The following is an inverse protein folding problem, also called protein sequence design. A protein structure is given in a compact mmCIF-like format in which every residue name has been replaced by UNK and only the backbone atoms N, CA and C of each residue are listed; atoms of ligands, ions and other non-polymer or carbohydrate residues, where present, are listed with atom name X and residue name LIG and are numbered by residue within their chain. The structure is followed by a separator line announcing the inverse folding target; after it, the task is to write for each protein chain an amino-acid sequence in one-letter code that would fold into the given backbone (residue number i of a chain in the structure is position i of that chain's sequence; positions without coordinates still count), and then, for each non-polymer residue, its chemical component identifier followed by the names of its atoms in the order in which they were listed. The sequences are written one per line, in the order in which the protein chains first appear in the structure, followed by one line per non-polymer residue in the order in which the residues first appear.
data_IF_847843732376
#
_entry.id   IF_847843732376
#
_cell.length_a   1.000
_cell.length_b   1.000
_cell.length_c   1.000
_cell.angle_alpha   90.00
_cell.angle_beta   90.00
_cell.angle_gamma   90.00
#
_symmetry.space_group_name_H-M   'P 1'
#
loop_
_entity.id
_entity.type
_entity.pdbx_description
1 polymer ?
#
# COMPACT_ATOMS: atom_id res chain seq x y z
N UNK A 1 9.05 32.12 50.52
CA UNK A 1 9.70 32.55 49.11
C UNK A 1 10.46 31.11 48.46
N UNK A 2 9.93 30.87 47.11
CA UNK A 2 10.48 29.82 46.52
C UNK A 2 9.79 29.02 45.56
N UNK A 3 9.24 30.32 44.47
CA UNK A 3 8.95 30.19 43.44
C UNK A 3 9.94 29.95 42.35
N UNK A 4 9.77 28.84 41.55
CA UNK A 4 10.46 28.65 40.25
C UNK A 4 9.49 27.49 39.62
N UNK A 5 8.47 28.03 38.54
CA UNK A 5 8.00 27.37 37.89
C UNK A 5 9.09 27.31 36.41
N UNK A 6 8.81 26.32 35.62
CA UNK A 6 9.30 25.57 34.24
C UNK A 6 10.20 24.25 34.39
N UNK A 7 9.79 23.22 33.18
CA UNK A 7 8.60 23.76 32.30
C UNK A 7 7.81 22.52 31.79
N UNK A 8 6.70 22.25 31.70
CA UNK A 8 5.69 21.33 31.47
C UNK A 8 6.06 21.17 29.93
N UNK A 9 6.63 19.70 29.75
CA UNK A 9 6.39 19.17 28.52
C UNK A 9 5.22 18.46 28.45
N UNK A 10 4.48 19.22 27.67
CA UNK A 10 3.07 18.65 26.85
C UNK A 10 3.19 17.11 26.36
N UNK A 11 1.73 16.43 26.99
CA UNK A 11 2.06 14.60 26.79
C UNK A 11 2.44 14.58 24.96
N UNK A 12 2.83 13.63 24.62
CA UNK A 12 2.87 13.45 23.35
C UNK A 12 1.93 12.82 22.81
N UNK A 13 1.26 12.82 21.67
CA UNK A 13 0.48 11.97 21.09
C UNK A 13 0.48 10.39 21.31
N UNK A 14 -0.20 9.50 21.38
CA UNK A 14 0.33 8.13 22.30
C UNK A 14 1.31 7.37 20.73
N UNK A 15 0.58 7.56 19.62
CA UNK A 15 1.66 6.89 18.83
C UNK A 15 3.34 7.34 19.03
N UNK A 16 3.52 8.89 18.54
CA UNK A 16 4.34 9.63 19.16
C UNK A 16 5.16 9.10 20.20
N UNK A 17 4.81 9.37 21.20
CA UNK A 17 4.97 9.00 22.59
C UNK A 17 5.86 7.60 22.79
N UNK A 18 4.94 6.76 22.13
CA UNK A 18 5.82 5.32 21.96
C UNK A 18 6.95 5.43 20.72
N UNK A 19 6.68 6.09 19.61
CA UNK A 19 8.25 5.98 18.61
C UNK A 19 9.31 6.80 19.70
N UNK A 20 9.41 7.97 20.40
CA UNK A 20 9.56 8.40 21.36
C UNK A 20 10.60 7.72 22.20
N UNK A 21 10.11 6.67 22.98
CA UNK A 21 10.30 5.73 24.00
C UNK A 21 11.29 4.58 23.41
N UNK A 22 10.74 4.58 22.23
CA UNK A 22 11.15 3.44 21.11
C UNK A 22 12.62 3.14 20.94
N UNK A 23 13.36 2.02 20.68
CA UNK A 23 14.93 1.49 20.28
C UNK A 23 14.89 2.57 19.07
N UNK A 24 15.81 3.02 18.53
CA UNK A 24 15.94 3.83 17.65
C UNK A 24 17.06 2.81 16.50
N UNK A 25 17.68 1.95 16.82
CA UNK A 25 18.84 1.09 16.07
C UNK A 25 18.08 -0.30 15.72
N UNK A 26 16.75 -0.77 16.43
CA UNK A 26 16.40 -1.98 15.97
C UNK A 26 14.87 -1.86 15.42
N UNK A 27 14.65 -2.38 14.61
CA UNK A 27 13.30 -2.09 14.09
C UNK A 27 12.19 -3.59 14.17
N UNK A 28 12.43 -4.23 14.29
CA UNK A 28 12.18 -5.16 14.78
C UNK A 28 12.70 -6.60 15.33
N UNK A 29 11.96 -7.93 16.23
CA UNK A 29 12.76 -8.46 16.51
C UNK A 29 12.44 -9.68 15.94
N UNK A 30 13.52 -10.83 15.08
CA UNK A 30 12.86 -12.13 14.60
C UNK A 30 14.23 -12.91 15.02
N UNK A 31 13.59 -14.36 15.08
CA UNK A 31 14.49 -15.62 15.17
C UNK A 31 14.85 -15.95 14.09
N UNK A 32 16.10 -16.05 14.14
CA UNK A 32 17.45 -16.50 12.96
C UNK A 32 16.92 -17.62 12.46
N UNK A 33 16.36 -18.50 13.27
CA UNK A 33 15.73 -20.21 12.84
C UNK A 33 14.38 -20.18 12.14
N UNK A 34 13.51 -19.19 12.00
CA UNK A 34 12.65 -18.59 11.58
C UNK A 34 12.60 -18.46 9.94
N UNK A 35 13.79 -17.80 9.92
CA UNK A 35 14.29 -17.32 8.00
C UNK A 35 14.42 -18.39 7.59
N UNK A 36 13.73 -18.23 6.30
CA UNK A 36 13.83 -19.23 5.37
C UNK A 36 13.31 -18.81 4.10
N UNK A 37 13.61 -19.28 2.82
CA UNK A 37 13.16 -19.29 1.81
C UNK A 37 12.05 -20.32 2.01
N UNK A 38 10.52 -19.32 0.71
CA UNK A 38 9.71 -20.05 0.86
C UNK A 38 9.29 -19.97 -0.54
N UNK A 39 8.19 -20.55 -1.14
CA UNK A 39 7.53 -19.82 -2.61
C UNK A 39 6.61 -19.00 -2.95
N UNK A 40 5.48 -18.98 -3.83
CA UNK A 40 4.60 -18.33 -3.96
C UNK A 40 3.07 -19.37 -2.95
N UNK A 41 3.24 -20.38 -3.69
CA UNK A 41 2.91 -21.41 -2.97
C UNK A 41 2.42 -21.58 -1.49
N UNK A 42 3.54 -21.82 -0.88
CA UNK A 42 3.49 -21.61 0.77
C UNK A 42 3.07 -20.46 0.96
N UNK A 43 3.31 -18.97 0.76
CA UNK A 43 2.47 -18.25 1.44
C UNK A 43 0.88 -17.73 0.98
N UNK A 44 0.65 -18.60 -0.13
CA UNK A 44 -1.07 -18.86 -0.24
C UNK A 44 -1.37 -19.51 0.22
N UNK A 45 -1.04 -20.49 0.75
CA UNK A 45 -1.59 -22.11 1.52
C UNK A 45 -1.91 -21.32 2.98
N UNK A 46 -0.38 -20.84 3.90
CA UNK A 46 -0.25 -20.12 4.89
C UNK A 46 -1.42 -18.81 4.89
N UNK A 47 -2.24 -17.97 3.83
CA UNK A 47 -3.24 -17.23 3.87
C UNK A 47 -2.47 -15.98 4.13
N UNK A 48 -2.91 -14.77 3.94
CA UNK A 48 -1.93 -13.60 4.06
C UNK A 48 -2.95 -12.30 3.67
N UNK A 49 -3.34 -11.68 4.89
CA UNK A 49 -3.39 -9.83 5.46
C UNK A 49 -2.60 -8.99 5.02
N UNK A 50 -3.11 -7.89 4.72
CA UNK A 50 -2.50 -7.11 4.65
C UNK A 50 -3.20 -6.10 5.27
N UNK A 51 -2.51 -5.43 6.76
CA UNK A 51 -3.30 -4.39 7.40
C UNK A 51 -3.59 -2.85 6.78
N UNK A 52 -4.69 -2.15 7.40
CA UNK A 52 -5.05 -0.98 7.11
C UNK A 52 -4.10 0.00 6.92
N UNK A 53 -2.68 -0.23 7.35
CA UNK A 53 -1.77 1.25 7.83
C UNK A 53 -0.71 0.74 6.27
N UNK A 54 -1.10 -0.05 5.48
CA UNK A 54 -0.46 -0.38 4.70
C UNK A 54 -1.10 0.52 3.11
N UNK A 55 -0.09 0.81 2.14
CA UNK A 55 -0.34 1.48 0.94
C UNK A 55 -1.43 0.90 0.17
N UNK A 56 -2.19 1.69 -0.44
CA UNK A 56 -3.20 1.17 -1.54
C UNK A 56 -2.06 -0.14 -3.07
N UNK A 57 -2.81 -0.88 -3.49
CA UNK A 57 -1.90 -1.34 -4.73
C UNK A 57 -1.61 -0.50 -5.87
N UNK A 58 -0.42 -0.04 -6.27
CA UNK A 58 0.29 0.98 -7.10
C UNK A 58 1.13 0.49 -8.12
N UNK A 59 1.59 -1.04 -8.06
CA UNK A 59 2.01 -1.66 -9.78
C UNK A 59 1.71 -0.92 -10.75
N UNK A 60 2.64 -0.67 -11.67
CA UNK A 60 2.03 -0.25 -13.13
C UNK A 60 2.43 -1.11 -13.93
N UNK A 61 2.47 -0.64 -15.30
CA UNK A 61 3.21 -1.22 -16.92
C UNK A 61 4.50 -2.10 -16.34
N UNK A 62 5.25 -0.92 -16.05
CA UNK A 62 6.94 -0.80 -15.91
C UNK A 62 7.15 -2.03 -14.55
N UNK A 63 6.49 -2.19 -13.45
CA UNK A 63 7.10 -3.21 -12.42
C UNK A 63 6.20 -4.55 -13.03
N UNK A 64 5.20 -3.99 -13.90
CA UNK A 64 4.33 -5.60 -14.54
C UNK A 64 5.26 -6.41 -15.28
N UNK A 65 5.86 -5.59 -16.27
CA UNK A 65 6.74 -5.94 -18.11
C UNK A 65 8.30 -6.69 -16.69
N UNK A 66 8.35 -6.25 -15.80
CA UNK A 66 9.38 -6.73 -15.20
C UNK A 66 9.54 -7.87 -14.16
N UNK A 67 8.20 -8.22 -13.28
CA UNK A 67 7.85 -9.60 -13.09
C UNK A 67 7.78 -10.50 -14.28
N UNK A 68 6.63 -9.92 -15.05
CA UNK A 68 6.64 -11.21 -16.09
C UNK A 68 7.67 -11.57 -16.99
N UNK A 69 8.75 -10.72 -17.01
CA UNK A 69 9.80 -10.97 -17.77
C UNK A 69 10.59 -11.78 -17.06
N UNK A 70 11.01 -11.55 -15.62
CA UNK A 70 11.64 -12.42 -14.80
C UNK A 70 10.87 -13.82 -14.16
N UNK A 71 9.42 -14.16 -14.38
CA UNK A 71 8.75 -15.07 -14.97
C UNK A 71 8.86 -15.62 -15.69
N UNK A 72 9.01 -15.47 -17.37
CA UNK A 72 9.05 -15.88 -18.64
C UNK A 72 10.98 -16.21 -18.48
N UNK A 73 11.65 -16.02 -17.73
CA UNK A 73 13.22 -16.30 -18.01
C UNK A 73 12.99 -17.89 -16.85
N UNK A 74 12.49 -17.73 -16.20
CA UNK A 74 12.22 -19.06 -15.03
C UNK A 74 11.29 -19.69 -15.52
N UNK A 75 10.08 -19.78 -16.17
CA UNK A 75 9.13 -20.68 -17.23
C UNK A 75 10.45 -20.92 -18.28
N UNK A 76 11.16 -20.53 -19.05
CA UNK A 76 11.52 -20.82 -20.36
C UNK A 76 12.58 -22.10 -19.97
N UNK A 77 13.02 -22.17 -18.30
CA UNK A 77 13.98 -22.80 -18.61
C UNK A 77 15.07 -22.04 -18.29
N UNK A 78 15.57 -20.94 -18.75
CA UNK A 78 17.00 -19.64 -18.99
C UNK A 78 17.20 -19.33 -17.06
N UNK A 79 16.54 -19.67 -16.61
CA UNK A 79 16.67 -19.28 -15.00
C UNK A 79 16.63 -20.56 -14.25
N UNK A 80 16.64 -20.82 -13.24
CA UNK A 80 16.17 -22.03 -12.21
C UNK A 80 15.18 -21.43 -11.33
N UNK A 81 15.58 -20.09 -10.86
CA UNK A 81 14.53 -19.80 -9.95
C UNK A 81 14.83 -18.09 -9.58
N UNK A 82 14.19 -17.35 -9.74
CA UNK A 82 14.19 -15.95 -9.11
C UNK A 82 13.74 -15.99 -7.83
N UNK A 83 14.30 -14.65 -7.29
CA UNK A 83 13.96 -14.28 -5.91
C UNK A 83 13.45 -12.65 -6.14
N UNK A 84 12.15 -13.00 -5.41
CA UNK A 84 11.29 -11.61 -4.95
C UNK A 84 11.64 -10.96 -3.87
N UNK A 85 12.65 -11.41 -3.78
CA UNK A 85 13.30 -10.31 -2.20
C UNK A 85 12.83 -10.84 -1.07
N UNK A 86 12.40 -10.07 0.05
CA UNK A 86 11.96 -10.24 1.13
C UNK A 86 10.36 -10.30 1.84
N UNK A 87 10.04 -10.86 2.22
CA UNK A 87 8.88 -10.81 2.52
C UNK A 87 8.28 -11.01 4.03
N UNK A 88 7.99 -9.69 4.70
CA UNK A 88 7.83 -9.65 5.90
C UNK A 88 6.70 -9.86 6.65
N UNK A 89 6.09 -10.57 7.88
CA UNK A 89 5.45 -11.00 8.08
C UNK A 89 5.34 -11.25 9.61
N UNK A 90 4.13 -11.13 9.91
CA UNK A 90 4.06 -11.22 11.50
C UNK A 90 2.95 -12.67 11.74
N UNK A 91 3.24 -13.66 12.54
CA UNK A 91 2.02 -14.62 13.08
C UNK A 91 0.95 -13.51 13.51
N UNK A 92 -0.54 -13.78 13.15
CA UNK A 92 -1.64 -13.56 13.72
C UNK A 92 -2.08 -14.10 14.04
N UNK A 93 -1.80 -14.50 16.00
CA UNK A 93 -2.59 -15.21 16.52
C UNK A 93 -3.84 -15.53 16.79
N UNK A 94 -4.29 -14.01 16.57
CA UNK A 94 -5.95 -13.36 16.44
C UNK A 94 -6.88 -13.86 15.48
N UNK A 95 -6.09 -14.43 14.62
CA UNK A 95 -6.91 -14.82 12.70
C UNK A 95 -6.57 -16.61 13.12
N UNK A 96 -7.67 -16.57 11.89
CA UNK A 96 -7.82 -18.38 11.09
C UNK A 96 -6.24 -18.83 10.54
N UNK A 97 -4.92 -18.18 11.25
CA UNK A 97 -3.86 -18.49 11.21
C UNK A 97 -3.21 -17.80 9.82
N UNK A 98 -3.92 -16.92 9.76
CA UNK A 98 -2.68 -16.08 8.59
C UNK A 98 -1.89 -15.38 8.72
N UNK A 99 -0.87 -14.58 7.63
CA UNK A 99 0.19 -14.17 8.10
C UNK A 99 0.02 -12.81 7.88
N UNK A 100 0.25 -11.39 8.69
CA UNK A 100 0.40 -10.13 8.31
C UNK A 100 1.13 -9.91 7.69
N UNK A 101 1.18 -9.63 6.36
CA UNK A 101 1.82 -9.24 5.39
C UNK A 101 2.58 -6.84 5.81
N UNK A 102 3.87 -7.07 6.40
CA UNK A 102 4.44 -5.60 6.98
C UNK A 102 5.05 -5.03 6.05
N UNK A 103 5.99 -6.47 4.86
CA UNK A 103 6.84 -5.67 3.82
C UNK A 103 6.40 -6.81 2.78
N UNK A 104 6.24 -6.30 1.48
CA UNK A 104 6.86 -7.61 0.01
C UNK A 104 5.05 -7.34 -0.32
N UNK A 105 3.80 -6.40 -0.03
CA UNK A 105 2.57 -6.95 -0.19
C UNK A 105 2.26 -6.50 -1.86
N UNK A 106 3.33 -5.36 -2.31
CA UNK A 106 2.64 -5.28 -3.84
C UNK A 106 3.49 -6.30 -4.93
N UNK A 107 4.55 -7.07 -4.76
CA UNK A 107 4.98 -8.10 -5.26
C UNK A 107 3.88 -9.06 -4.93
N UNK A 108 3.92 -9.55 -3.65
CA UNK A 108 2.69 -10.64 -3.63
C UNK A 108 1.49 -10.60 -4.17
N UNK A 109 0.22 -9.61 -4.33
CA UNK A 109 -0.55 -8.89 -4.87
C UNK A 109 -0.22 -9.31 -6.06
N UNK A 110 0.75 -8.55 -7.14
CA UNK A 110 0.92 -8.50 -8.36
C UNK A 110 1.48 -10.01 -8.74
N UNK A 111 1.72 -11.36 -7.87
CA UNK A 111 1.70 -12.48 -7.90
C UNK A 111 0.13 -13.13 -8.24
N UNK A 112 -0.68 -12.76 -7.29
CA UNK A 112 -1.60 -13.63 -7.18
C UNK A 112 -2.61 -12.72 -8.63
N UNK A 113 -2.62 -11.69 -8.69
CA UNK A 113 -3.00 -11.46 -10.06
C UNK A 113 -2.76 -11.99 -11.25
N UNK A 114 -1.30 -11.93 -11.36
CA UNK A 114 -1.06 -12.61 -12.60
C UNK A 114 -1.16 -14.11 -12.79
N UNK A 115 -1.40 -14.85 -11.39
CA UNK A 115 -1.88 -16.11 -11.58
C UNK A 115 -3.54 -16.28 -11.50
N UNK A 116 -4.39 -15.11 -11.75
CA UNK A 116 -5.65 -14.89 -11.66
C UNK A 116 -5.87 -14.95 -12.90
N UNK A 117 -4.96 -14.21 -14.25
CA UNK A 117 -4.64 -14.05 -15.31
C UNK A 117 -4.47 -15.28 -15.76
N UNK A 118 -3.86 -15.83 -15.49
CA UNK A 118 -3.48 -17.08 -16.16
C UNK A 118 -4.51 -17.91 -16.13
N UNK A 119 -5.41 -18.41 -14.93
CA UNK A 119 -6.57 -18.87 -14.67
C UNK A 119 -7.62 -18.53 -15.55
N UNK A 120 -7.58 -17.17 -15.95
CA UNK A 120 -9.00 -16.67 -16.69
C UNK A 120 -8.39 -17.40 -18.39
N UNK A 121 -7.39 -17.67 -18.80
CA UNK A 121 -7.03 -17.67 -20.20
C UNK A 121 -6.78 -19.09 -20.40
N UNK A 122 -6.52 -19.76 -18.84
CA UNK A 122 -6.63 -21.35 -19.28
C UNK A 122 -8.07 -22.02 -19.32
N UNK A 123 -9.13 -21.15 -18.35
CA UNK A 123 -10.37 -21.34 -18.56
C UNK A 123 -11.29 -21.40 -19.33
N UNK A 124 -10.84 -20.70 -20.36
CA UNK A 124 -11.56 -20.87 -21.74
C UNK A 124 -10.90 -21.87 -22.69
N UNK A 125 -10.15 -22.52 -22.15
CA UNK A 125 -9.18 -23.74 -23.07
C UNK A 125 -10.08 -25.19 -22.70
N UNK A 126 -10.04 -26.12 -23.32
CA UNK A 126 -10.75 -27.03 -23.33
C UNK A 126 -9.88 -28.24 -23.52
N UNK A 127 -8.36 -28.28 -23.17
CA UNK A 127 -7.28 -29.00 -22.96
C UNK A 127 -7.13 -29.47 -21.24
N UNK A 128 -7.31 -31.35 -21.12
CA UNK A 128 -6.89 -31.51 -19.84
C UNK A 128 -6.26 -30.74 -18.91
N UNK A 129 -4.96 -30.95 -19.30
CA UNK A 129 -3.91 -29.66 -18.31
C UNK A 129 -4.95 -28.27 -18.13
N UNK A 130 -4.96 -27.86 -18.76
CA UNK A 130 -5.71 -26.21 -18.74
C UNK A 130 -7.06 -26.62 -17.70
N UNK A 131 -8.05 -27.96 -17.77
CA UNK A 131 -8.36 -27.59 -16.72
C UNK A 131 -8.67 -27.79 -15.28
N UNK A 132 -7.17 -29.10 -14.70
CA UNK A 132 -6.59 -29.15 -13.97
C UNK A 132 -5.75 -28.26 -13.55
N UNK A 133 -5.11 -27.14 -14.04
CA UNK A 133 -4.13 -25.80 -14.10
C UNK A 133 -5.57 -24.96 -13.01
N UNK A 134 -6.88 -24.75 -13.81
CA UNK A 134 -8.11 -23.90 -13.42
C UNK A 134 -8.25 -24.17 -11.71
N UNK A 135 -8.52 -25.67 -11.51
CA UNK A 135 -8.88 -26.54 -10.33
C UNK A 135 -8.15 -26.17 -9.53
N UNK A 136 -6.49 -25.90 -9.59
CA UNK A 136 -5.28 -26.17 -9.20
C UNK A 136 -5.16 -24.53 -8.61
N UNK A 137 -5.48 -23.69 -9.52
CA UNK A 137 -5.43 -22.37 -9.28
C UNK A 137 -6.45 -21.81 -8.71
N UNK A 138 -7.97 -22.26 -8.75
CA UNK A 138 -8.87 -21.83 -8.06
C UNK A 138 -8.38 -22.51 -6.37
N UNK A 139 -8.62 -23.61 -6.10
CA UNK A 139 -8.16 -24.29 -4.63
C UNK A 139 -7.13 -23.64 -3.95
N UNK A 140 -5.70 -23.11 -4.56
CA UNK A 140 -4.67 -21.85 -3.77
C UNK A 140 -5.18 -19.97 -4.16
N UNK A 141 -6.32 -19.97 -4.83
CA UNK A 141 -5.91 -18.52 -4.50
C UNK A 141 -7.71 -18.31 -3.59
N UNK A 142 -8.13 -19.43 -3.67
CA UNK A 142 -9.36 -19.07 -2.30
C UNK A 142 -9.71 -20.85 -1.93
N UNK A 143 -8.55 -20.56 -0.69
CA UNK A 143 -8.75 -22.05 0.18
C UNK A 143 -9.79 -22.17 0.90
N UNK A 144 -10.26 -21.51 1.23
CA UNK A 144 -11.18 -21.30 2.43
C UNK A 144 -12.64 -21.77 1.55
N UNK A 145 -12.83 -22.44 0.50
CA UNK A 145 -13.82 -22.46 -0.31
C UNK A 145 -14.71 -21.58 -1.08
N UNK A 146 -14.31 -21.35 -2.27
CA UNK A 146 -14.83 -20.72 -3.52
C UNK A 146 -16.04 -21.25 -3.72
N UNK A 147 -16.52 -22.43 -3.67
CA UNK A 147 -17.82 -22.54 -4.18
C UNK A 147 -19.04 -22.42 -2.96
N UNK A 148 -18.91 -22.65 -1.63
CA UNK A 148 -19.41 -22.32 -0.61
C UNK A 148 -19.59 -20.51 -0.51
N UNK A 149 -18.83 -20.35 -0.82
CA UNK A 149 -18.47 -18.99 -0.69
C UNK A 149 -19.94 -17.80 -2.09
N UNK A 150 -19.77 -18.42 -3.36
CA UNK A 150 -20.18 -18.22 -4.49
C UNK A 150 -21.94 -18.40 -4.30
N UNK A 151 -22.24 -19.73 -3.52
CA UNK A 151 -23.41 -20.15 -2.83
C UNK A 151 -24.08 -19.16 -1.94
N UNK A 152 -23.52 -18.75 -0.95
CA UNK A 152 -24.24 -18.15 -0.19
C UNK A 152 -24.12 -17.20 -0.74
N UNK A 153 -24.43 -16.32 -1.80
CA UNK A 153 -24.43 -15.26 -2.38
C UNK A 153 -25.39 -14.84 -3.64
N UNK A 154 -25.68 -13.63 -3.66
CA UNK A 154 -26.79 -13.70 -4.42
C UNK A 154 -25.80 -12.87 -5.97
N UNK A 155 -25.83 -14.27 -7.26
CA UNK A 155 -25.15 -13.41 -9.02
C UNK A 155 -25.63 -11.82 -8.66
N UNK A 156 -24.20 -11.17 -9.57
CA UNK A 156 -24.57 -10.17 -9.54
C UNK A 156 -24.52 -8.71 -8.79
N UNK A 157 -24.42 -9.50 -7.85
CA UNK A 157 -24.76 -8.17 -6.32
C UNK A 157 -22.81 -7.64 -6.09
N UNK A 158 -22.72 -6.52 -6.66
CA UNK A 158 -21.50 -6.20 -6.60
C UNK A 158 -21.00 -6.27 -4.91
N UNK A 159 -19.06 -5.93 -4.91
CA UNK A 159 -18.61 -6.53 -4.01
C UNK A 159 -18.35 -5.02 -3.12
N UNK A 160 -18.93 -4.85 -2.10
CA UNK A 160 -18.69 -3.67 -0.83
C UNK A 160 -17.40 -3.58 -0.57
N UNK A 161 -16.82 -2.20 -1.01
CA UNK A 161 -14.97 -2.20 -0.83
C UNK A 161 -15.39 -2.08 0.84
N UNK A 162 -14.05 -3.09 1.21
CA UNK A 162 -13.79 -3.75 2.73
C UNK A 162 -14.01 -4.74 3.27
N UNK A 163 -15.17 -5.31 2.57
CA UNK A 163 -15.70 -6.59 2.72
C UNK A 163 -14.87 -7.72 2.59
N UNK A 164 -14.65 -8.69 3.82
CA UNK A 164 -13.19 -9.74 3.38
C UNK A 164 -13.96 -11.17 3.03
N UNK A 165 -13.36 -11.76 2.36
CA UNK A 165 -13.51 -12.94 1.40
C UNK A 165 -12.75 -14.08 2.71
N UNK A 166 -13.65 -14.36 3.04
CA UNK A 166 -12.78 -15.93 3.78
C UNK A 166 -12.28 -16.37 3.25
N UNK A 167 -12.90 -16.58 1.95
CA UNK A 167 -12.36 -17.98 1.51
C UNK A 167 -10.79 -17.61 0.60
N UNK A 168 -10.65 -16.35 0.64
CA UNK A 168 -9.44 -15.58 -0.26
C UNK A 168 -8.32 -16.16 0.58
N UNK A 169 -6.99 -16.39 -0.17
CA UNK A 169 -5.73 -16.73 0.13
C UNK A 169 -5.06 -15.17 0.41
N UNK A 170 -5.54 -13.90 -0.57
CA UNK A 170 -5.20 -13.03 0.27
C UNK A 170 -6.20 -11.75 0.27
N UNK A 171 -5.98 -11.58 1.24
CA UNK A 171 -7.35 -10.31 1.44
C UNK A 171 -6.27 -8.79 1.78
N UNK A 172 -6.29 -8.22 0.77
CA UNK A 172 -5.75 -6.72 0.35
C UNK A 172 -5.92 -5.69 1.86
N UNK A 173 -5.24 -4.23 1.38
CA UNK A 173 -5.30 -3.38 1.93
C UNK A 173 -6.78 -3.30 2.13
N UNK A 174 -7.87 -2.75 3.09
CA UNK A 174 -9.20 -2.37 3.08
C UNK A 174 -9.16 -2.17 1.96
N UNK A 175 -8.80 -1.06 1.47
CA UNK A 175 -9.75 -0.21 -0.12
C UNK A 175 -9.15 -0.92 -1.44
N UNK A 176 -8.33 -1.91 -1.10
CA UNK A 176 -8.10 -2.63 -2.61
C UNK A 176 -8.94 -4.02 -2.48
N UNK A 177 -9.74 -4.29 -1.31
CA UNK A 177 -10.49 -5.10 -1.63
C UNK A 177 -11.41 -5.86 -2.87
N UNK A 178 -12.17 -4.89 -2.78
CA UNK A 178 -13.07 -4.54 -3.85
C UNK A 178 -12.69 -5.05 -5.41
N UNK A 179 -12.03 -3.65 -5.23
CA UNK A 179 -11.38 -4.22 -6.68
C UNK A 179 -10.16 -5.42 -7.07
N UNK A 180 -9.64 -5.68 -6.01
CA UNK A 180 -8.93 -7.22 -5.93
C UNK A 180 -9.73 -7.99 -5.89
N UNK A 181 -10.41 -8.53 -5.71
CA UNK A 181 -11.54 -9.62 -5.31
C UNK A 181 -12.47 -9.58 -7.07
N UNK A 182 -12.25 -8.35 -7.15
CA UNK A 182 -13.37 -7.94 -8.65
C UNK A 182 -12.48 -9.32 -10.03
N UNK A 183 -11.14 -8.44 -9.59
CA UNK A 183 -9.83 -9.36 -10.43
C UNK A 183 -9.77 -10.73 -10.13
N UNK A 184 -9.51 -10.67 -8.83
CA UNK A 184 -9.43 -12.44 -8.30
C UNK A 184 -10.13 -13.62 -8.96
N UNK A 185 -11.56 -12.91 -8.80
CA UNK A 185 -13.02 -14.29 -8.59
C UNK A 185 -13.12 -14.78 -10.12
N UNK A 186 -13.16 -16.12 -10.35
CA UNK A 186 -13.31 -16.62 -11.83
C UNK A 186 -14.78 -15.65 -12.12
N UNK A 187 -14.73 -15.83 -13.39
CA UNK A 187 -16.24 -14.85 -14.28
C UNK A 187 -17.61 -15.50 -13.82
N UNK A 188 -17.53 -16.84 -13.28
CA UNK A 188 -18.52 -17.52 -13.04
C UNK A 188 -19.16 -16.95 -11.32
N UNK A 189 -18.10 -16.37 -10.93
CA UNK A 189 -18.81 -15.75 -9.33
C UNK A 189 -19.73 -14.62 -9.79
N UNK A 190 -19.74 -13.79 -10.88
CA UNK A 190 -20.72 -12.90 -11.62
C UNK A 190 -20.56 -11.56 -10.34
N UNK A 191 -19.66 -10.92 -10.26
CA UNK A 191 -19.04 -10.27 -9.47
C UNK A 191 -18.99 -9.34 -10.94
N UNK A 192 -19.72 -7.86 -10.32
CA UNK A 192 -19.49 -6.75 -11.47
C UNK A 192 -17.60 -6.14 -11.10
N UNK A 193 -17.99 -5.20 -12.39
CA UNK A 193 -16.40 -4.43 -11.77
C UNK A 193 -16.85 -3.59 -10.76
N UNK A 194 -15.54 -3.15 -9.77
CA UNK A 194 -15.67 -2.24 -8.48
C UNK A 194 -15.62 -0.97 -8.50
N UNK A 195 -15.83 -0.28 -9.84
CA UNK A 195 -16.09 1.23 -10.46
C UNK A 195 -14.62 1.83 -10.39
N UNK A 196 -14.35 2.73 -9.56
CA UNK A 196 -13.38 3.96 -9.88
C UNK A 196 -11.81 3.36 -9.75
N UNK A 197 -11.92 2.77 -8.73
CA UNK A 197 -10.35 1.78 -8.64
C UNK A 197 -9.99 0.52 -9.40
N UNK A 198 -9.43 0.68 -10.57
CA UNK A 198 -9.28 -0.63 -11.89
C UNK A 198 -7.71 -0.71 -11.59
N UNK A 199 -6.57 -0.54 -10.70
CA UNK A 199 -5.32 -1.04 -10.91
C UNK A 199 -5.16 -2.34 -10.64
N UNK A 200 -5.62 -3.64 -9.73
CA UNK A 200 -5.52 -4.60 -9.69
C UNK A 200 -6.38 -5.25 -11.11
N UNK A 201 -7.18 -4.80 -11.44
CA UNK A 201 -7.86 -5.20 -12.81
C UNK A 201 -7.66 -5.26 -14.10
N UNK A 202 -6.57 -3.86 -14.13
CA UNK A 202 -5.88 -3.64 -15.58
C UNK A 202 -4.22 -4.22 -15.04
N UNK A 203 -3.66 -4.88 -14.00
CA UNK A 203 -2.40 -5.34 -13.88
C UNK A 203 -2.81 -7.13 -14.52
N UNK A 204 -4.25 -7.71 -13.60
CA UNK A 204 -4.37 -8.84 -14.42
C UNK A 204 -4.87 -8.98 -15.89
N UNK A 205 -5.46 -7.47 -16.74
CA UNK A 205 -6.03 -7.91 -18.23
C UNK A 205 -4.31 -7.72 -18.62
N UNK A 206 -3.65 -6.40 -18.55
CA UNK A 206 -2.55 -6.43 -18.70
C UNK A 206 -1.70 -8.20 -18.91
N UNK A 207 -1.82 -8.93 -18.04
CA UNK A 207 -1.32 -10.50 -17.96
C UNK A 207 -1.86 -11.36 -18.91
N UNK A 208 -3.38 -11.27 -18.51
CA UNK A 208 -4.15 -11.86 -19.27
C UNK A 208 -3.92 -11.51 -21.15
N UNK A 209 -3.54 -10.31 -21.56
CA UNK A 209 -3.39 -9.96 -23.21
C UNK A 209 -2.09 -10.56 -23.55
N UNK A 210 -0.94 -10.61 -22.85
CA UNK A 210 0.45 -10.96 -22.31
C UNK A 210 0.24 -12.83 -22.72
N UNK A 211 -0.84 -13.42 -22.15
CA UNK A 211 -1.04 -14.94 -22.51
C UNK A 211 -1.90 -15.26 -23.16
N UNK A 212 -3.24 -14.50 -24.04
CA UNK A 212 -3.73 -14.70 -24.68
C UNK A 212 -3.79 -15.43 -26.10
N UNK A 213 -2.74 -15.24 -26.67
CA UNK A 213 -1.89 -15.81 -27.65
C UNK A 213 -0.96 -17.00 -27.42
N UNK A 214 -0.41 -17.70 -26.12
CA UNK A 214 0.35 -18.39 -25.48
C UNK A 214 -0.29 -20.08 -25.90
N UNK A 215 0.61 -21.03 -25.93
CA UNK A 215 -0.06 -22.28 -25.55
C UNK A 215 -0.53 -22.99 -24.30
N UNK A 216 -1.39 -23.94 -24.26
CA UNK A 216 -1.54 -24.79 -22.94
C UNK A 216 -0.22 -24.97 -22.00
N UNK A 217 0.54 -26.06 -22.78
CA UNK A 217 2.09 -26.02 -22.40
C UNK A 217 2.68 -24.63 -21.55
N UNK A 218 2.85 -23.48 -22.70
CA UNK A 218 3.27 -22.29 -21.80
C UNK A 218 2.74 -21.66 -20.75
N UNK A 219 1.50 -21.94 -20.41
CA UNK A 219 0.13 -21.16 -19.55
C UNK A 219 0.96 -22.22 -18.60
N UNK A 220 0.90 -23.57 -18.08
CA UNK A 220 1.23 -24.51 -17.32
C UNK A 220 2.39 -23.93 -16.50
N UNK A 221 3.20 -23.66 -17.94
CA UNK A 221 5.17 -23.27 -17.69
C UNK A 221 4.76 -21.88 -16.44
N UNK A 222 3.96 -20.77 -16.57
CA UNK A 222 4.15 -19.85 -16.43
C UNK A 222 3.65 -20.05 -14.59
N UNK A 223 2.37 -20.46 -14.68
CA UNK A 223 1.75 -20.72 -13.24
C UNK A 223 2.49 -21.38 -12.72
N UNK A 224 3.71 -22.42 -12.91
CA UNK A 224 4.56 -23.59 -11.74
C UNK A 224 5.25 -22.67 -11.53
N UNK A 225 6.05 -21.88 -12.60
CA UNK A 225 7.82 -20.95 -12.02
C UNK A 225 6.96 -19.38 -11.31
N UNK A 226 5.61 -19.51 -11.48
CA UNK A 226 5.21 -18.34 -10.41
C UNK A 226 4.79 -19.13 -9.14
N UNK A 227 4.30 -19.90 -8.91
CA UNK A 227 4.00 -21.27 -7.52
C UNK A 227 5.34 -21.68 -7.08
N UNK A 228 6.23 -22.27 -7.97
CA UNK A 228 7.09 -23.05 -7.32
C UNK A 228 8.97 -22.20 -7.33
N UNK A 229 9.09 -21.68 -8.44
CA UNK A 229 10.63 -20.90 -8.62
C UNK A 229 10.53 -19.94 -8.77
N UNK A 230 9.71 -18.97 -8.05
CA UNK A 230 9.75 -17.48 -7.55
C UNK A 230 9.61 -17.76 -5.58
N UNK A 231 10.91 -17.74 -5.50
CA UNK A 231 11.44 -17.23 -3.91
C UNK A 231 11.18 -16.14 -3.49
N UNK A 232 11.00 -16.19 -1.99
CA UNK A 232 10.69 -15.94 -0.71
C UNK A 232 11.72 -15.93 -0.20
N UNK A 233 12.39 -14.55 0.42
CA UNK A 233 13.25 -14.90 1.53
C UNK A 233 11.93 -14.52 2.67
N UNK A 234 11.27 -15.85 3.34
CA UNK A 234 10.18 -15.00 4.58
C UNK A 234 10.88 -14.81 6.25
N UNK A 235 10.87 -13.70 6.27
CA UNK A 235 11.27 -12.83 7.86
C UNK A 235 9.96 -13.02 8.66
N UNK A 236 9.88 -13.83 9.21
CA UNK A 236 8.80 -14.00 10.57
C UNK A 236 9.10 -12.83 11.66
N UNK A 237 8.32 -12.04 11.98
CA UNK A 237 8.59 -11.18 13.25
C UNK A 237 7.99 -11.94 14.37
N UNK A 238 8.89 -11.44 15.56
CA UNK A 238 8.23 -12.36 17.02
C UNK A 238 8.05 -11.50 17.44
N UNK A 239 6.47 -11.42 17.57
CA UNK A 239 5.72 -10.44 18.81
C UNK A 239 5.40 -10.92 20.08
N UNK A 240 4.99 -10.52 21.12
CA UNK A 240 4.76 -10.75 22.49
C UNK A 240 5.38 -11.35 23.48
N UNK A 241 7.24 -11.19 22.96
CA UNK A 241 8.14 -11.49 24.00
C UNK A 241 8.11 -10.26 25.32
N UNK A 242 7.39 -9.40 25.43
CA UNK A 242 7.33 -8.75 26.48
C UNK A 242 7.90 -7.19 25.87
N UNK A 243 8.77 -7.06 24.80
CA UNK A 243 9.71 -6.21 24.49
C UNK A 243 9.14 -4.60 24.27
N UNK A 244 9.49 -3.26 25.14
CA UNK A 244 9.01 -2.25 25.93
C UNK A 244 9.43 -0.93 24.94
N UNK A 245 10.46 -1.78 23.90
CA UNK A 245 11.55 -1.20 23.04
C UNK A 245 11.08 -0.53 21.51
N UNK A 246 9.15 -0.70 21.69
CA UNK A 246 8.42 -0.46 20.40
C UNK A 246 8.95 -1.62 19.21
N UNK A 247 9.56 -2.84 19.47
CA UNK A 247 9.59 -3.97 18.67
C UNK A 247 8.35 -5.12 18.59
N UNK A 248 7.23 -4.62 19.60
CA UNK A 248 6.30 -5.51 19.17
C UNK A 248 4.64 -4.57 19.05
N UNK A 249 5.44 -3.27 18.47
CA UNK A 249 3.89 -2.03 18.45
C UNK A 249 4.22 -2.66 16.47
N UNK A 250 3.35 -3.12 15.74
CA UNK A 250 3.36 -3.64 14.69
C UNK A 250 3.28 -2.14 13.83
N UNK A 251 2.59 -1.22 14.32
CA UNK A 251 2.31 0.50 14.02
C UNK A 251 3.75 1.04 13.61
N UNK A 252 4.83 0.95 14.68
CA UNK A 252 5.57 1.40 14.74
C UNK A 252 7.10 0.81 13.94
N UNK A 253 6.81 -0.92 14.05
CA UNK A 253 7.90 -1.39 13.27
C UNK A 253 7.49 -1.04 11.36
N UNK A 254 5.90 -0.83 11.40
CA UNK A 254 5.77 -0.45 9.92
C UNK A 254 6.64 0.79 9.55
N UNK A 255 6.31 2.07 10.23
CA UNK A 255 7.01 2.89 10.11
C UNK A 255 8.67 3.23 10.08
N UNK A 256 9.50 2.25 10.55
CA UNK A 256 10.80 2.09 11.20
C UNK A 256 10.81 1.55 9.72
N UNK A 257 10.31 0.54 8.69
CA UNK A 257 10.64 -0.63 7.87
C UNK A 257 10.59 0.28 6.82
N UNK A 258 8.63 1.64 6.44
CA UNK A 258 9.01 2.47 5.48
C UNK A 258 10.52 3.64 5.50
N UNK A 259 10.85 3.75 6.83
CA UNK A 259 11.91 4.65 7.04
C UNK A 259 13.44 4.23 6.60
N UNK A 260 13.38 2.97 6.57
CA UNK A 260 14.89 2.31 6.18
C UNK A 260 14.44 2.05 4.61
N UNK A 261 13.49 1.96 4.10
CA UNK A 261 13.58 1.69 2.52
C UNK A 261 13.50 3.16 1.74
N UNK A 262 12.93 3.94 2.64
CA UNK A 262 13.06 5.88 1.98
C UNK A 262 14.52 5.79 2.01
N UNK A 263 15.23 5.12 2.79
CA UNK A 263 16.98 6.14 3.30
C UNK A 263 17.97 5.13 2.51
N UNK A 264 18.01 3.49 3.05
CA UNK A 264 18.87 2.91 3.22
C UNK A 264 18.93 1.71 1.80
N UNK A 265 17.66 1.15 1.31
CA UNK A 265 17.05 0.61 0.56
C UNK A 265 16.59 1.27 -0.51
N UNK A 266 16.82 1.79 -1.20
CA UNK A 266 15.77 2.73 -2.86
C UNK A 266 16.65 1.54 -3.37
N UNK A 267 16.29 1.35 -4.53
CA UNK A 267 16.27 0.91 -6.04
C UNK A 267 17.26 1.53 -7.10
N UNK A 268 17.89 1.41 -7.92
CA UNK A 268 18.90 2.10 -8.34
C UNK A 268 17.72 2.56 -9.53
N UNK A 269 17.08 2.01 -9.78
CA UNK A 269 15.61 2.27 -10.71
C UNK A 269 14.71 3.20 -9.93
N UNK A 270 14.02 4.18 -10.54
CA UNK A 270 12.97 4.96 -10.04
C UNK A 270 11.18 4.13 -10.11
N UNK A 271 11.60 3.14 -10.70
CA UNK A 271 10.12 2.48 -11.51
C UNK A 271 10.22 0.71 -10.75
N UNK A 272 11.41 0.59 -9.76
CA UNK A 272 11.54 -0.39 -9.14
C UNK A 272 11.22 -0.02 -7.95
N UNK A 273 10.64 0.89 -7.35
CA UNK A 273 9.95 0.97 -6.29
C UNK A 273 8.79 2.22 -5.76
N UNK A 274 7.74 1.66 -5.69
CA UNK A 274 6.84 3.17 -5.40
C UNK A 274 6.82 3.35 -4.26
N UNK A 275 7.17 4.54 -3.94
CA UNK A 275 7.64 4.83 -2.20
C UNK A 275 5.77 5.61 -1.48
N UNK A 276 6.09 5.61 -0.38
CA UNK A 276 4.92 5.72 0.46
C UNK A 276 5.02 7.44 0.59
N UNK A 277 3.96 8.08 0.22
CA UNK A 277 3.85 9.70 0.07
C UNK A 277 3.67 10.16 1.67
N UNK A 278 3.79 11.38 1.30
CA UNK A 278 3.20 12.49 2.70
C UNK A 278 1.71 12.01 3.41
N UNK A 279 1.04 11.58 2.07
CA UNK A 279 -0.23 11.37 2.39
C UNK A 279 -0.21 10.14 3.12
N UNK A 280 0.32 9.35 2.92
CA UNK A 280 -0.12 8.01 3.15
C UNK A 280 0.51 7.89 5.05
N UNK A 281 1.72 8.45 5.10
CA UNK A 281 2.61 8.84 6.64
C UNK A 281 1.55 9.33 7.65
N UNK A 282 0.84 10.47 7.24
CA UNK A 282 -0.15 11.60 7.71
C UNK A 282 -1.34 10.26 8.12
N UNK A 283 -1.98 9.40 7.27
CA UNK A 283 -3.14 8.99 7.31
C UNK A 283 -2.48 7.75 8.60
N UNK A 284 -1.18 7.31 8.38
CA UNK A 284 -0.65 6.42 9.38
C UNK A 284 -0.63 6.40 10.79
N UNK A 285 0.11 8.06 10.59
CA UNK A 285 0.02 8.93 11.97
C UNK A 285 -1.34 8.32 12.65
N UNK A 286 -2.23 9.12 12.10
CA UNK A 286 -3.73 9.37 12.36
C UNK A 286 -4.31 7.98 12.81
N UNK A 287 -4.52 6.90 11.81
CA UNK A 287 -4.44 5.80 11.95
C UNK A 287 -4.20 4.74 13.09
N UNK A 288 -2.70 4.88 13.63
CA UNK A 288 -1.65 4.55 14.63
C UNK A 288 -2.27 4.92 16.40
N UNK A 289 -2.90 6.05 15.99
CA UNK A 289 -3.00 6.51 17.61
C UNK A 289 -4.22 5.78 18.13
N UNK A 290 -5.16 4.67 17.53
CA UNK A 290 -6.05 3.90 17.98
C UNK A 290 -5.60 2.73 17.97
N UNK A 291 -6.33 2.04 19.61
CA UNK A 291 -5.57 0.85 20.10
C UNK A 291 -5.79 -0.42 19.36
N UNK A 292 -7.41 -0.38 18.82
CA UNK A 292 -7.39 -1.16 17.82
C UNK A 292 -8.04 -1.16 16.76
N UNK A 293 -7.36 -2.28 15.67
CA UNK A 293 -7.40 -2.01 14.56
C UNK A 293 -9.35 -1.80 13.90
N UNK A 294 -9.95 -2.24 14.51
CA UNK A 294 -11.63 -1.74 14.31
C UNK A 294 -12.21 -0.77 14.15
N UNK A 295 -11.30 0.35 15.54
CA UNK A 295 -11.51 1.26 15.63
C UNK A 295 -10.82 2.11 14.29
N UNK A 296 -9.66 1.63 13.91
CA UNK A 296 -8.37 2.45 13.13
C UNK A 296 -9.13 2.78 11.84
N UNK A 297 -10.30 1.07 11.19
CA UNK A 297 -11.01 0.93 10.20
C UNK A 297 -12.16 2.03 10.35
N UNK A 298 -13.03 1.84 11.46
CA UNK A 298 -14.19 2.60 12.06
C UNK A 298 -13.71 4.34 10.98
N UNK A 299 -12.84 4.91 12.02
CA UNK A 299 -12.18 6.32 11.48
C UNK A 299 -11.60 6.43 10.31
N UNK A 300 -10.90 5.14 9.54
CA UNK A 300 -11.10 5.23 8.33
C UNK A 300 -12.06 5.70 7.25
N UNK A 301 -12.74 4.24 7.33
CA UNK A 301 -14.24 4.45 6.93
C UNK A 301 -14.84 5.73 6.86
N UNK A 302 -15.03 6.28 7.81
CA UNK A 302 -15.93 7.78 8.63
C UNK A 302 -15.20 8.61 7.29
N UNK A 303 -13.94 8.74 8.30
CA UNK A 303 -13.35 10.38 7.58
C UNK A 303 -12.51 10.67 6.37
N UNK A 304 -11.52 9.16 6.28
CA UNK A 304 -10.58 9.14 5.21
C UNK A 304 -10.63 8.53 4.47
N UNK A 305 -11.32 7.65 3.95
CA UNK A 305 -12.06 7.26 3.15
C UNK A 305 -12.63 8.02 2.05
N UNK A 306 -13.72 8.87 2.44
CA UNK A 306 -14.61 9.78 1.51
C UNK A 306 -13.15 11.26 0.79
N UNK A 307 -12.52 11.52 1.68
CA UNK A 307 -11.47 12.18 1.37
C UNK A 307 -10.47 11.62 0.02
N UNK A 308 -10.01 10.48 0.19
CA UNK A 308 -9.47 9.70 -1.07
C UNK A 308 -10.36 9.64 -2.39
N UNK A 309 -11.68 9.15 -1.86
CA UNK A 309 -12.40 9.09 -3.13
C UNK A 309 -12.67 10.82 -3.85
N UNK A 310 -12.88 11.40 -2.91
CA UNK A 310 -13.21 13.19 -3.34
C UNK A 310 -11.77 13.01 -4.43
N UNK A 311 -10.63 12.88 -3.71
CA UNK A 311 -9.03 13.02 -4.51
C UNK A 311 -9.20 12.49 -5.54
N UNK A 312 -9.40 11.22 -5.66
CA UNK A 312 -9.38 10.49 -7.23
C UNK A 312 -10.60 10.79 -8.19
N UNK A 313 -11.70 11.55 -8.04
CA UNK A 313 -12.29 12.27 -8.74
C UNK A 313 -11.75 12.93 -9.27
N UNK A 314 -11.42 14.06 -8.50
CA UNK A 314 -10.58 15.45 -9.14
C UNK A 314 -8.99 15.22 -9.60
N UNK A 315 -8.46 14.01 -9.47
CA UNK A 315 -7.34 12.92 -10.17
C UNK A 315 -7.19 13.15 -11.85
N UNK A 316 -8.55 11.89 -11.29
CA UNK A 316 -9.89 11.82 -12.87
C UNK A 316 -10.05 12.77 -14.14
N UNK A 317 -10.25 13.82 -13.04
CA UNK A 317 -11.08 15.18 -14.71
C UNK A 317 -9.51 15.78 -14.31
N UNK A 318 -8.36 15.46 -13.89
CA UNK A 318 -7.44 16.22 -14.13
C UNK A 318 -6.02 15.72 -14.85
N UNK A 319 -6.28 14.10 -14.99
CA UNK A 319 -4.97 13.49 -15.38
C UNK A 319 -4.10 13.23 -14.00
N UNK A 320 -4.47 13.65 -12.87
CA UNK A 320 -2.97 13.98 -12.26
C UNK A 320 -3.47 12.52 -11.42
N UNK A 321 -2.20 13.04 -10.41
CA UNK A 321 -2.47 11.95 -9.64
C UNK A 321 -2.87 12.10 -8.53
N UNK A 322 -3.24 10.94 -7.70
CA UNK A 322 -4.26 11.16 -6.34
C UNK A 322 -3.32 11.31 -5.39
N UNK A 323 -2.24 10.73 -5.11
CA UNK A 323 -1.18 11.65 -4.14
C UNK A 323 -1.15 13.03 -4.12
N UNK A 324 -1.16 13.40 -5.13
CA UNK A 324 -0.42 15.20 -5.41
C UNK A 324 -1.83 15.80 -4.39
N UNK A 325 -3.20 15.49 -5.17
CA UNK A 325 -4.08 16.04 -4.47
C UNK A 325 -4.47 16.32 -2.90
N UNK A 326 -4.10 14.53 -2.48
CA UNK A 326 -3.88 14.41 -0.76
C UNK A 326 -2.81 15.49 -0.20
N UNK A 327 -1.64 15.21 -0.94
CA UNK A 327 -0.56 16.62 -0.24
C UNK A 327 -1.15 17.82 -0.36
N UNK A 328 -2.03 18.21 -1.26
CA UNK A 328 -2.30 19.80 -1.76
C UNK A 328 -3.01 20.04 -0.98
N UNK A 329 -4.11 19.15 -0.43
CA UNK A 329 -5.06 19.29 0.88
C UNK A 329 -4.80 19.39 2.32
N UNK A 330 -3.89 18.52 2.32
CA UNK A 330 -3.09 18.39 3.54
C UNK A 330 -1.88 19.94 3.76
N UNK A 331 -1.89 20.04 2.79
CA UNK A 331 -0.62 21.28 3.20
C UNK A 331 -1.69 22.20 3.35
N UNK A 332 -2.85 22.64 2.74
CA UNK A 332 -3.83 23.44 2.62
C UNK A 332 -4.35 23.75 3.93
N UNK A 333 -4.69 22.09 4.28
CA UNK A 333 -5.68 22.33 5.89
C UNK A 333 -4.52 23.05 6.57
N UNK A 334 -3.01 21.97 7.00
CA UNK A 334 -2.03 22.86 7.42
C UNK A 334 -1.64 24.41 8.02
N UNK A 335 -1.67 24.77 6.53
CA UNK A 335 -1.76 26.45 6.64
C UNK A 335 -2.95 26.89 6.96
N UNK A 336 -4.22 26.61 7.00
CA UNK A 336 -5.47 27.12 7.55
C UNK A 336 -5.73 26.95 9.00
N UNK A 337 -4.90 26.04 9.53
CA UNK A 337 -5.09 25.82 10.98
C UNK A 337 -4.58 26.70 12.15
N UNK A 338 -5.37 27.12 13.01
CA UNK A 338 -5.21 28.69 13.71
C UNK A 338 -3.80 28.46 14.63
N UNK A 339 -3.53 27.40 15.33
CA UNK A 339 -2.66 27.26 15.73
C UNK A 339 -1.06 26.71 14.96
N UNK A 340 -0.31 27.88 14.73
CA UNK A 340 1.22 27.03 14.03
C UNK A 340 2.36 26.84 14.86
N UNK A 341 3.48 26.10 14.38
CA UNK A 341 4.14 25.82 15.76
C UNK A 341 5.03 26.77 15.62
N UNK A 342 5.44 26.98 17.31
CA UNK A 342 6.50 27.87 17.74
C UNK A 342 8.26 27.94 16.84
N UNK A 343 8.16 29.00 16.13
CA UNK A 343 9.60 28.85 15.34
C UNK A 343 10.17 27.39 14.62
N UNK A 344 10.60 28.39 13.41
CA UNK A 344 11.82 27.81 12.54
C UNK A 344 13.20 27.46 12.53
N UNK A 345 13.02 26.42 13.55
CA UNK A 345 14.45 25.77 14.02
C UNK A 345 14.55 25.17 12.42
N UNK A 346 16.01 25.29 11.92
CA UNK A 346 16.68 24.44 10.34
C UNK A 346 15.61 23.12 10.43
N UNK A 347 15.33 23.20 9.41
CA UNK A 347 15.06 21.93 8.30
C UNK A 347 16.20 20.47 8.29
N UNK A 348 15.94 20.23 9.63
CA UNK A 348 16.75 19.41 9.89
C UNK A 348 16.64 18.08 8.80
N UNK A 349 17.69 17.74 7.99
CA UNK A 349 16.95 16.58 6.57
C UNK A 349 15.57 16.43 6.15
N UNK A 350 14.63 16.95 5.36
CA UNK A 350 13.83 16.13 5.19
C UNK A 350 13.65 14.71 5.17
N UNK A 351 13.24 14.35 6.36
CA UNK A 351 13.31 12.88 6.38
C UNK A 351 12.04 12.06 5.79
N UNK A 352 11.52 11.03 5.97
CA UNK A 352 10.97 9.91 5.26
C UNK A 352 9.27 10.55 5.52
N UNK A 353 8.54 11.06 4.26
CA UNK A 353 7.80 10.98 4.13
C UNK A 353 7.72 12.77 3.69
N UNK A 354 8.96 13.15 3.56
CA UNK A 354 9.32 14.49 2.92
C UNK A 354 8.65 15.53 3.88
N UNK A 355 9.02 16.91 3.72
CA UNK A 355 8.66 18.51 4.46
C UNK A 355 7.18 18.03 4.52
N UNK A 356 6.40 17.80 3.87
CA UNK A 356 5.08 18.27 4.43
C UNK A 356 4.89 17.15 5.50
N UNK A 357 4.97 15.78 5.54
CA UNK A 357 5.19 15.13 6.60
C UNK A 357 5.60 15.81 7.99
N UNK A 358 6.81 16.05 7.57
CA UNK A 358 7.71 16.33 9.03
C UNK A 358 6.97 17.06 9.45
N UNK A 359 6.33 18.24 8.42
CA UNK A 359 5.68 19.68 9.09
C UNK A 359 4.40 19.01 9.76
N UNK A 360 3.69 18.27 9.40
CA UNK A 360 2.18 17.51 10.16
C UNK A 360 2.39 17.01 11.32
N UNK A 361 3.33 16.27 10.99
CA UNK A 361 4.16 15.32 12.65
C UNK A 361 4.14 16.64 13.50
N UNK A 362 4.93 17.11 13.26
CA UNK A 362 5.38 18.67 13.96
C UNK A 362 4.50 19.36 14.95
N UNK A 363 3.64 19.85 14.09
CA UNK A 363 2.10 20.36 14.24
C UNK A 363 1.39 19.47 15.35
N UNK A 364 0.49 17.91 14.78
CA UNK A 364 0.71 17.61 15.96
C UNK A 364 0.78 17.29 17.17
N UNK A 365 2.21 17.24 17.39
CA UNK A 365 2.89 17.25 18.41
C UNK A 365 2.52 18.65 19.38
N UNK A 366 2.51 19.13 18.91
CA UNK A 366 2.64 20.77 19.43
C UNK A 366 0.82 21.36 19.24
N UNK A 367 -0.17 21.00 18.62
CA UNK A 367 -1.45 21.23 19.70
C UNK A 367 -2.11 20.04 20.36
N UNK A 368 -0.94 18.96 20.62
CA UNK A 368 -1.55 17.75 21.11
C UNK A 368 -3.21 16.92 20.36
N UNK A 369 -3.29 16.97 19.37
CA UNK A 369 -4.55 16.36 18.61
C UNK A 369 -4.33 15.50 18.64
N UNK A 370 -3.25 14.38 19.21
CA UNK A 370 -3.44 13.01 19.00
C UNK A 370 -3.05 12.28 20.82
N UNK A 371 -3.42 13.25 21.32
CA UNK A 371 -2.95 12.73 22.65
C UNK A 371 -4.32 11.40 23.29
N UNK A 372 -5.43 11.52 23.11
CA UNK A 372 -6.12 10.40 22.60
C UNK A 372 -7.10 9.97 21.62
N UNK A 373 -7.44 8.98 21.63
CA UNK A 373 -7.79 8.63 20.60
C UNK A 373 -9.12 9.40 19.92
N UNK A 374 -10.20 10.31 20.73
CA UNK A 374 -11.51 11.08 20.35
C UNK A 374 -10.54 12.44 20.13
N UNK A 375 -9.60 12.77 20.42
CA UNK A 375 -8.58 13.96 19.91
C UNK A 375 -8.76 13.54 18.57
N UNK A 376 -7.59 12.18 18.45
CA UNK A 376 -7.59 11.98 16.91
C UNK A 376 -8.81 11.97 16.28
N UNK A 377 -10.00 11.52 16.89
CA UNK A 377 -11.58 11.19 15.59
C UNK A 377 -11.70 12.78 15.05
N UNK A 378 -11.31 13.90 16.51
CA UNK A 378 -11.76 14.83 16.39
C UNK A 378 -11.20 15.52 15.19
N UNK A 379 -9.84 15.06 14.80
CA UNK A 379 -8.92 15.50 13.71
C UNK A 379 -9.07 14.83 13.02
N UNK A 380 -9.65 14.24 12.32
CA UNK A 380 -9.58 13.12 11.37
C UNK A 380 -11.41 13.98 10.84
N UNK A 381 -11.94 14.43 11.92
CA UNK A 381 -13.40 14.90 10.92
C UNK A 381 -13.07 15.95 10.76
N UNK A 382 -12.25 17.25 11.17
CA UNK A 382 -11.78 18.04 10.64
C UNK A 382 -11.36 17.98 9.54
N UNK A 383 -10.43 17.49 9.55
CA UNK A 383 -9.89 16.87 7.78
C UNK A 383 -10.39 16.72 7.18
N UNK A 384 -11.40 15.85 7.14
CA UNK A 384 -12.63 15.66 6.46
C UNK A 384 -13.41 16.38 5.76
N UNK A 385 -13.94 17.73 6.71
CA UNK A 385 -14.47 18.28 6.16
C UNK A 385 -13.54 19.45 5.65
N UNK A 386 -12.64 20.06 6.05
CA UNK A 386 -11.62 20.59 4.82
C UNK A 386 -12.27 20.35 3.67
N UNK A 387 -10.91 19.23 3.77
CA UNK A 387 -10.80 18.33 2.27
C UNK A 387 -11.70 18.29 1.58
N UNK A 388 -13.01 17.58 1.96
CA UNK A 388 -14.38 17.72 1.21
C UNK A 388 -14.54 18.94 0.64
N UNK A 389 -14.15 20.15 0.85
CA UNK A 389 -14.69 21.57 1.07
C UNK A 389 -13.29 22.12 0.00
N UNK A 390 -12.45 21.93 0.20
CA UNK A 390 -11.04 21.61 -0.71
C UNK A 390 -11.48 21.68 -1.88
N UNK A 391 -11.48 20.10 -1.96
CA UNK A 391 -11.90 19.25 -3.26
C UNK A 391 -12.93 20.15 -4.18
N UNK A 392 -14.18 19.94 -3.62
CA UNK A 392 -15.48 20.89 -3.92
C UNK A 392 -14.84 22.37 -4.71
N UNK A 393 -14.28 23.36 -4.18
CA UNK A 393 -14.23 24.54 -4.38
C UNK A 393 -12.64 24.67 -5.60
N UNK A 394 -12.21 23.36 -6.34
CA UNK A 394 -11.21 23.19 -6.88
C UNK A 394 -9.75 23.85 -6.35
N UNK A 395 -9.65 24.10 -5.04
CA UNK A 395 -8.41 24.22 -4.24
C UNK A 395 -8.25 25.90 -4.89
N UNK A 396 -7.17 26.34 -4.22
CA UNK A 396 -6.56 27.90 -4.40
C UNK A 396 -5.94 28.09 -5.76
N UNK A 397 -6.59 28.51 -6.78
CA UNK A 397 -6.26 28.80 -8.30
C UNK A 397 -4.72 28.88 -7.88
N UNK A 398 -3.43 28.18 -8.60
CA UNK A 398 -2.16 28.34 -8.69
C UNK A 398 -1.87 29.90 -9.10
N UNK A 399 -1.45 30.52 -8.42
CA UNK A 399 -1.13 31.93 -8.79
C UNK A 399 -0.36 31.77 -10.19
N UNK A 400 -0.37 32.37 -11.10
CA UNK A 400 0.23 32.22 -12.38
C UNK A 400 1.57 32.84 -12.30
N UNK A 401 2.68 32.12 -12.73
CA UNK A 401 4.11 32.47 -12.45
C UNK A 401 4.29 33.86 -12.86
N UNK A 402 5.00 35.07 -12.64
CA UNK A 402 4.88 36.19 -12.71
C UNK A 402 6.06 35.81 -14.37
N UNK A 403 5.53 36.98 -14.81
CA UNK A 403 6.03 37.56 -16.53
C UNK A 403 7.24 37.43 -16.74
N UNK A 404 8.22 35.99 -16.99
CA UNK A 404 9.86 36.34 -17.44
C UNK A 404 10.01 37.90 -18.00
N UNK A 405 10.67 38.53 -17.55
CA UNK A 405 11.45 39.67 -17.81
C UNK A 405 12.44 38.70 -18.93
N UNK A 406 12.59 39.48 -20.16
CA UNK A 406 13.75 38.83 -21.10
C UNK A 406 15.23 39.27 -20.43
N UNK A 407 16.23 38.49 -20.39
CA UNK A 407 17.20 38.75 -20.44
C UNK A 407 17.67 37.92 -21.15
N UNK A 408 18.57 38.14 -22.37
CA UNK A 408 19.66 38.40 -23.29
C UNK A 408 20.71 37.18 -22.87
N UNK A 409 20.71 35.93 -23.87
CA UNK A 409 21.91 35.25 -23.84
C UNK A 409 23.08 35.48 -24.18
N UNK A 410 24.09 34.88 -23.68
CA UNK A 410 24.91 34.44 -24.75
C UNK A 410 25.16 32.84 -23.90
N UNK A 411 24.92 31.86 -25.08
CA UNK A 411 25.61 30.74 -25.19
C UNK A 411 26.39 30.17 -23.95
N UNK A 412 25.74 28.88 -23.89
CA UNK A 412 26.16 27.69 -23.42
C UNK A 412 25.43 26.33 -23.37
N UNK A 413 25.95 25.80 -24.27
CA UNK A 413 25.24 24.56 -24.65
C UNK A 413 24.73 23.52 -23.31
N UNK A 414 23.19 23.74 -23.02
CA UNK A 414 22.92 22.91 -21.67
C UNK A 414 21.36 22.06 -21.60
N UNK A 415 21.40 20.66 -22.75
CA UNK A 415 20.48 19.83 -22.35
C UNK A 415 19.49 20.36 -21.05
N UNK A 416 18.18 20.78 -21.50
CA UNK A 416 17.09 20.78 -20.46
C UNK A 416 16.45 19.24 -20.54
N UNK A 417 17.17 18.93 -18.85
CA UNK A 417 15.99 17.61 -18.95
C UNK A 417 14.76 18.22 -18.10
N UNK A 418 13.72 17.82 -18.83
CA UNK A 418 11.90 18.07 -18.64
C UNK A 418 11.63 16.58 -17.33
N UNK A 419 11.43 17.10 -16.37
CA UNK A 419 10.76 15.92 -15.66
C UNK A 419 9.89 15.82 -16.02
N UNK A 420 9.54 14.49 -16.67
CA UNK A 420 8.17 14.35 -17.32
C UNK A 420 7.93 12.99 -15.79
N UNK A 421 6.64 12.77 -15.33
CA UNK A 421 6.00 12.16 -14.85
C UNK A 421 6.16 10.57 -14.97
N UNK A 422 6.53 9.55 -14.72
CA UNK A 422 6.85 8.18 -15.44
C UNK A 422 5.19 7.67 -15.62
N UNK A 423 4.05 8.41 -15.51
CA UNK A 423 3.14 7.04 -15.22
C UNK A 423 1.77 8.20 -16.44
N UNK A 424 2.15 8.91 -17.47
CA UNK A 424 0.84 9.39 -18.14
C UNK A 424 1.61 8.76 -19.58
N UNK A 425 1.82 8.01 -20.65
CA UNK A 425 1.67 7.96 -21.73
C UNK A 425 0.97 6.65 -22.48
N UNK A 426 0.15 6.69 -23.34
CA UNK A 426 -0.62 5.79 -24.06
C UNK A 426 -0.71 4.34 -23.58
#
# INVERSE_FOLDING_TARGET
MAAFLGSGQRPAPVFLSRMAQANQNVICTAKGEDVRKVDVEHLLKHRLRIPIFQRRYCWCKDQWNTLFGDVSLVASGSKEKHSLGRITCVLDSSSDGRLLVVDGQQRNTTCSLLLAAVHDVAAKRQSEDCLKLVSKLESLLFPGGLEEWMSARQPGTPLEEGAELGAAALVPTYCDRASYFAATLPQRASVPDSGSWTRPMEAKNFFADRLAGEKDERLVAVAEAVLYKLEWLLFPISLGEGHKDGTEDLHLIFERLALRDATFCKPQRATEYANMGAADFVRNLLLGSFAQEADAINAYKTYWLPIEKAAAKVAEAKRESVASHLEAALDAFLKAMPRQPRKQANLAAAGVGGALYARFRRWIVDVDATADPKQTMDLLRQLHDFSLKHFATGGPARQASPPRLHAQSPGSTGMQLLALDPCSED
#
